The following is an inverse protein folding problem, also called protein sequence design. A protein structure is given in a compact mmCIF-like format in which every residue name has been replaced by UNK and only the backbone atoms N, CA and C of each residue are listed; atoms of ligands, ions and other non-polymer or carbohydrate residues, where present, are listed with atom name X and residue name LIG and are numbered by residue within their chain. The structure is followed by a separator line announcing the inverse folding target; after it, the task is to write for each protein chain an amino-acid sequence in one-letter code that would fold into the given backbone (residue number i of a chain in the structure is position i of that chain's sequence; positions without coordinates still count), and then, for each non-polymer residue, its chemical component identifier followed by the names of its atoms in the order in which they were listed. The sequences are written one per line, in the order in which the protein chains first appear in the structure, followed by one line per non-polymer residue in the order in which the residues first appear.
data_IF_314519359204
#
_entry.id   IF_314519359204
#
_cell.length_a   1.000
_cell.length_b   1.000
_cell.length_c   1.000
_cell.angle_alpha   90.00
_cell.angle_beta   90.00
_cell.angle_gamma   90.00
#
_symmetry.space_group_name_H-M   'P 1'
#
loop_
_entity.id
_entity.type
_entity.pdbx_description
1 polymer ?
#
# COMPACT_ATOMS: atom_id res chain seq x y z
N UNK A 1 -13.55 -15.10 5.91
CA UNK A 1 -13.40 -16.48 5.17
C UNK A 1 -12.38 -17.03 4.54
N UNK A 2 -11.14 -16.99 4.66
CA UNK A 2 -10.02 -17.24 4.41
C UNK A 2 -10.00 -18.12 3.19
N UNK A 3 -9.86 -18.47 2.12
CA UNK A 3 -9.77 -19.15 0.81
C UNK A 3 -8.63 -20.27 0.93
N UNK A 4 -7.66 -20.05 1.70
CA UNK A 4 -7.02 -20.69 1.72
C UNK A 4 -6.33 -21.20 3.11
N UNK A 5 -5.51 -22.47 3.80
CA UNK A 5 -5.42 -22.25 4.95
C UNK A 5 -4.22 -21.73 5.63
N UNK A 6 -4.29 -21.17 7.24
CA UNK A 6 -3.55 -20.30 7.39
C UNK A 6 -2.32 -20.41 7.17
N UNK A 7 -1.74 -21.61 7.03
CA UNK A 7 -0.15 -21.68 6.40
C UNK A 7 0.23 -21.86 5.24
N UNK A 8 -1.07 -21.20 4.32
CA UNK A 8 -0.45 -20.81 2.95
C UNK A 8 -0.43 -18.95 2.81
N UNK A 9 -0.16 -18.20 4.04
CA UNK A 9 -0.67 -16.74 4.05
C UNK A 9 0.98 -16.75 3.59
N UNK A 10 0.73 -16.16 2.62
CA UNK A 10 1.92 -15.60 1.59
C UNK A 10 2.10 -13.98 0.95
N UNK A 11 2.62 -13.05 1.44
CA UNK A 11 2.49 -11.60 1.26
C UNK A 11 2.24 -11.20 0.09
N UNK A 12 2.85 -12.46 -0.91
CA UNK A 12 3.26 -12.49 -2.50
C UNK A 12 1.70 -13.20 -3.00
N UNK A 13 0.74 -14.08 -2.21
CA UNK A 13 -0.58 -14.32 -3.02
C UNK A 13 -1.29 -13.34 -2.55
N UNK A 14 -1.42 -12.83 -1.43
CA UNK A 14 -1.95 -11.92 -0.66
C UNK A 14 -2.04 -10.28 -1.67
N UNK A 15 -1.22 -9.91 -2.10
CA UNK A 15 -0.93 -8.94 -2.85
C UNK A 15 -0.87 -9.01 -4.26
N UNK A 16 -0.96 -10.51 -4.90
CA UNK A 16 -1.49 -11.15 -5.62
C UNK A 16 -2.82 -10.55 -6.06
N UNK A 17 -3.58 -11.15 -5.20
CA UNK A 17 -4.75 -10.86 -5.12
C UNK A 17 -5.77 -12.54 -5.12
N UNK A 18 -4.70 -13.61 -4.90
CA UNK A 18 -4.92 -14.65 -5.13
C UNK A 18 -6.07 -15.35 -3.83
N UNK A 19 -6.23 -14.82 -2.90
CA UNK A 19 -7.16 -14.62 -1.94
C UNK A 19 -8.12 -13.25 -1.15
N UNK A 20 -8.53 -13.11 -2.01
CA UNK A 20 -9.39 -11.55 -2.29
C UNK A 20 -10.07 -11.60 -0.56
N UNK A 21 -10.19 -12.49 0.14
CA UNK A 21 -10.84 -12.05 1.25
C UNK A 21 -9.78 -12.06 2.55
N UNK A 22 -8.68 -12.31 2.45
CA UNK A 22 -7.83 -12.83 3.46
C UNK A 22 -6.86 -11.52 3.43
N UNK A 23 -7.08 -10.46 4.85
CA UNK A 23 -6.45 -9.43 4.69
C UNK A 23 -5.57 -9.84 6.52
N UNK A 24 -5.20 -10.75 6.32
CA UNK A 24 -4.17 -11.23 7.46
C UNK A 24 -3.20 -10.38 7.80
N UNK A 25 -2.77 -10.13 6.87
CA UNK A 25 -0.98 -8.69 6.65
C UNK A 25 -1.72 -7.16 7.44
N UNK A 26 -2.82 -7.09 7.05
CA UNK A 26 -3.68 -6.03 7.35
C UNK A 26 -4.40 -5.63 9.08
N UNK A 27 -4.66 -6.96 9.33
CA UNK A 27 -5.08 -7.03 10.83
C UNK A 27 -3.89 -7.56 11.51
N UNK A 28 -2.48 -7.95 11.28
CA UNK A 28 -1.48 -8.56 11.89
C UNK A 28 -0.33 -7.81 11.81
N UNK A 29 -0.47 -6.45 12.11
CA UNK A 29 0.68 -5.58 11.60
C UNK A 29 1.95 -5.47 12.69
N UNK A 30 1.13 -6.08 14.03
CA UNK A 30 2.17 -5.69 15.07
C UNK A 30 3.02 -5.08 15.15
N UNK A 31 2.69 -3.52 14.92
CA UNK A 31 3.03 -2.21 14.75
C UNK A 31 4.30 -1.88 13.69
N UNK A 32 3.85 -2.61 12.28
CA UNK A 32 4.67 -2.23 10.97
C UNK A 32 4.37 -1.64 10.40
N UNK A 33 3.08 -1.17 10.51
CA UNK A 33 2.47 -0.70 9.48
C UNK A 33 1.02 0.26 9.78
N UNK A 34 0.39 0.74 8.88
CA UNK A 34 -0.29 1.90 9.29
C UNK A 34 -1.86 1.26 8.49
N UNK A 35 -3.01 1.62 8.90
CA UNK A 35 -4.31 1.58 8.21
C UNK A 35 -4.60 2.89 8.05
N UNK A 36 -5.22 3.29 7.23
CA UNK A 36 -6.10 4.39 6.79
C UNK A 36 -7.59 4.09 5.94
N UNK A 37 -8.59 4.88 6.55
CA UNK A 37 -9.80 4.27 6.21
C UNK A 37 -10.70 5.38 5.72
N UNK A 38 -11.42 5.08 4.71
CA UNK A 38 -12.27 6.70 4.33
C UNK A 38 -13.46 6.73 5.23
N UNK A 39 -14.15 7.36 5.50
CA UNK A 39 -15.63 7.60 5.52
C UNK A 39 -16.37 6.50 5.05
N UNK A 40 -17.75 5.66 5.52
CA UNK A 40 -18.36 5.06 5.03
C UNK A 40 -18.95 6.35 3.32
N UNK A 41 -18.79 5.17 2.06
CA UNK A 41 -19.59 5.58 0.72
C UNK A 41 -20.85 6.04 1.23
N UNK A 42 -21.00 7.20 0.68
CA UNK A 42 -22.99 7.42 0.70
C UNK A 42 -23.34 7.24 -0.54
N UNK A 43 -22.29 6.87 -1.53
CA UNK A 43 -23.07 6.47 -2.83
C UNK A 43 -22.04 5.44 -3.54
N UNK A 44 -22.39 4.25 -4.08
CA UNK A 44 -21.21 3.27 -4.61
C UNK A 44 -20.34 4.19 -5.96
N UNK A 45 -19.36 3.76 -5.51
CA UNK A 45 -18.03 4.66 -6.21
C UNK A 45 -17.60 3.28 -6.65
N UNK A 46 -17.46 3.59 -8.39
CA UNK A 46 -16.82 2.63 -9.67
C UNK A 46 -15.17 3.02 -9.52
N UNK A 47 -14.54 2.17 -9.93
CA UNK A 47 -13.36 2.52 -9.63
C UNK A 47 -12.48 1.58 -10.88
N UNK A 48 -12.07 2.31 -12.22
CA UNK A 48 -11.34 1.74 -12.89
C UNK A 48 -10.01 2.32 -13.67
N UNK A 49 -8.72 1.85 -13.33
CA UNK A 49 -7.77 2.18 -12.96
C UNK A 49 -6.84 1.40 -12.28
N UNK A 50 -5.16 1.99 -12.79
CA UNK A 50 -4.53 2.04 -11.11
C UNK A 50 -4.75 3.01 -10.43
N UNK A 51 -4.50 2.98 -9.07
CA UNK A 51 -4.45 4.17 -8.28
C UNK A 51 -3.28 4.37 -8.07
N UNK A 52 -2.87 5.62 -7.11
CA UNK A 52 -1.79 6.29 -6.92
C UNK A 52 -1.33 6.83 -5.54
N UNK A 53 -0.37 6.99 -4.91
CA UNK A 53 0.08 7.32 -3.56
C UNK A 53 0.92 8.30 -3.78
N UNK A 54 0.65 9.38 -3.07
CA UNK A 54 1.75 10.00 -2.22
C UNK A 54 2.07 10.50 -1.03
N UNK A 55 3.40 10.06 -0.18
CA UNK A 55 3.77 9.85 0.80
C UNK A 55 4.49 11.28 1.19
N UNK A 56 4.13 12.00 2.16
CA UNK A 56 5.26 12.68 2.76
C UNK A 56 5.82 11.98 3.84
N UNK A 57 6.87 11.84 3.85
CA UNK A 57 7.83 11.00 4.64
C UNK A 57 9.08 11.52 5.16
N UNK A 58 9.93 10.73 6.60
CA UNK A 58 10.63 11.02 7.16
C UNK A 58 11.49 9.92 7.14
N UNK A 59 12.34 9.22 6.50
CA UNK A 59 13.27 7.37 6.11
C UNK A 59 14.44 8.20 7.57
N UNK A 60 14.63 7.04 8.14
CA UNK A 60 15.95 6.90 8.59
C UNK A 60 17.20 6.08 7.69
N UNK A 61 16.89 5.41 6.44
CA UNK A 61 17.87 4.70 6.04
C UNK A 61 17.66 5.79 4.21
N UNK A 62 18.30 5.18 3.66
CA UNK A 62 18.23 5.89 2.19
C UNK A 62 17.68 4.91 1.36
N UNK A 63 17.16 3.73 1.81
CA UNK A 63 16.07 3.36 1.29
C UNK A 63 14.81 2.27 2.06
N UNK A 64 13.56 2.06 1.44
CA UNK A 64 12.65 1.33 2.18
C UNK A 64 11.82 0.22 1.25
N UNK A 65 11.51 -0.73 1.82
CA UNK A 65 10.58 -1.97 1.02
C UNK A 65 9.14 -1.30 1.77
N UNK A 66 8.23 -1.02 0.61
CA UNK A 66 6.89 -0.85 1.27
C UNK A 66 5.85 -1.76 0.60
N UNK A 67 4.76 -2.58 1.03
CA UNK A 67 3.74 -3.14 0.90
C UNK A 67 2.61 -2.77 1.32
N UNK A 68 1.96 -1.98 0.35
CA UNK A 68 0.74 -0.99 -0.15
C UNK A 68 -0.65 -1.94 -0.44
N UNK A 69 -1.64 -2.49 0.28
CA UNK A 69 -2.88 -3.09 -0.11
C UNK A 69 -4.04 -2.26 0.20
N UNK A 70 -4.76 -2.00 -0.91
CA UNK A 70 -5.89 -1.67 -1.10
C UNK A 70 -7.28 -2.47 -0.53
N UNK A 71 -7.87 -2.58 0.19
CA UNK A 71 -9.52 -2.73 0.31
C UNK A 71 -10.19 -2.45 -0.06
N UNK A 72 -11.68 -3.22 -0.57
CA UNK A 72 -12.89 -2.30 0.11
C UNK A 72 -13.35 -3.04 1.45
N UNK A 73 -14.05 -2.81 2.46
CA UNK A 73 -14.19 -3.04 3.72
C UNK A 73 -16.14 -2.40 3.70
N UNK A 74 -16.54 -3.57 3.85
CA UNK A 74 -17.86 -3.62 3.73
C UNK A 74 -18.99 -3.74 5.12
N UNK A 75 -20.33 -3.44 5.01
CA UNK A 75 -20.71 -2.87 6.49
C UNK A 75 -20.44 -4.18 7.26
N UNK A 76 -20.81 -5.04 6.96
CA UNK A 76 -20.56 -6.60 7.71
C UNK A 76 -19.12 -6.66 8.38
N UNK A 77 -18.02 -5.82 8.33
CA UNK A 77 -16.65 -5.79 8.18
C UNK A 77 -15.62 -6.77 7.33
N UNK A 78 -16.36 -7.39 6.55
CA UNK A 78 -15.48 -8.03 5.53
C UNK A 78 -14.79 -6.92 5.05
N UNK A 79 -13.30 -7.36 4.70
CA UNK A 79 -12.41 -6.54 3.79
C UNK A 79 -11.86 -7.07 2.88
N UNK A 80 -11.77 -7.06 1.04
CA UNK A 80 -12.15 -7.67 -0.37
C UNK A 80 -10.85 -6.74 -0.81
N UNK A 81 -9.91 -7.27 -0.92
CA UNK A 81 -9.22 -7.05 -1.71
C UNK A 81 -9.31 -6.07 -3.09
N UNK A 82 -8.73 -5.06 -3.21
CA UNK A 82 -8.73 -4.02 -4.81
C UNK A 82 -7.50 -4.32 -5.35
N UNK A 83 -6.79 -4.03 -4.84
CA UNK A 83 -5.56 -3.47 -5.55
C UNK A 83 -4.43 -3.44 -4.64
N UNK A 84 -2.62 -3.50 -5.06
CA UNK A 84 -1.60 -3.31 -4.18
C UNK A 84 -0.47 -2.88 -5.15
N UNK A 85 0.55 -2.80 -3.97
CA UNK A 85 1.72 -2.48 -4.82
C UNK A 85 2.94 -3.19 -3.74
N UNK A 86 3.84 -3.67 -4.68
CA UNK A 86 5.04 -3.87 -3.27
C UNK A 86 6.58 -3.40 -4.04
N UNK A 87 6.72 -2.16 -3.26
CA UNK A 87 7.62 -1.19 -4.08
C UNK A 87 8.80 -1.27 -3.34
N UNK A 88 9.99 -1.00 -3.99
CA UNK A 88 11.38 -0.86 -3.17
C UNK A 88 11.58 1.04 -3.46
N UNK A 89 11.35 1.88 -2.24
CA UNK A 89 11.14 3.44 -2.68
C UNK A 89 12.14 4.08 -3.73
N UNK A 90 13.59 3.48 -3.64
CA UNK A 90 14.58 3.78 -4.67
C UNK A 90 14.11 3.60 -6.01
N UNK A 91 13.23 2.51 -6.20
CA UNK A 91 12.56 2.44 -7.53
C UNK A 91 11.69 2.67 -7.88
N UNK A 92 10.93 3.46 -7.02
CA UNK A 92 9.59 4.15 -7.33
C UNK A 92 8.85 4.85 -8.52
N UNK A 93 9.94 4.92 -9.44
CA UNK A 93 9.82 5.29 -10.81
C UNK A 93 10.10 4.45 -11.77
N UNK A 94 9.08 3.91 -12.50
CA UNK A 94 9.61 2.79 -13.15
C UNK A 94 10.45 2.96 -14.77
N UNK A 95 11.61 2.00 -15.15
CA UNK A 95 12.39 2.61 -15.90
C UNK A 95 13.03 4.01 -15.90
N UNK A 96 13.28 4.56 -14.84
CA UNK A 96 14.38 5.27 -14.24
C UNK A 96 15.56 4.80 -13.31
N UNK A 97 16.25 5.69 -13.32
CA UNK A 97 17.41 5.42 -13.06
C UNK A 97 16.85 5.65 -10.90
N UNK A 98 17.62 4.65 -10.49
CA UNK A 98 17.36 4.73 -8.46
C UNK A 98 17.56 5.66 -8.06
N UNK A 99 16.29 6.60 -6.80
CA UNK A 99 16.38 7.63 -6.51
C UNK A 99 16.70 7.36 -5.09
N UNK A 100 17.47 7.58 -4.24
CA UNK A 100 17.65 7.13 -2.94
C UNK A 100 16.72 7.89 -2.43
N UNK A 101 16.47 7.54 -1.25
CA UNK A 101 15.71 8.57 -0.30
C UNK A 101 16.83 9.33 0.32
N UNK A 102 16.93 10.84 1.33
CA UNK A 102 17.44 11.56 2.20
C UNK A 102 17.13 10.84 3.52
N UNK A 103 17.75 10.36 4.12
CA UNK A 103 17.73 10.30 5.94
C UNK A 103 17.68 11.29 6.42
N UNK A 104 16.72 11.24 7.61
CA UNK A 104 16.20 12.49 8.09
C UNK A 104 15.30 13.80 7.43
N UNK A 105 15.56 13.91 6.36
CA UNK A 105 14.90 14.53 5.74
C UNK A 105 13.58 14.38 5.53
N UNK A 106 12.21 15.61 5.18
CA UNK A 106 10.77 15.51 4.99
C UNK A 106 10.96 15.46 3.85
N UNK A 107 10.26 14.29 3.12
CA UNK A 107 10.49 14.62 1.40
C UNK A 107 9.06 13.68 0.76
N UNK A 108 8.69 13.93 -0.34
CA UNK A 108 7.30 13.05 -1.00
C UNK A 108 8.35 11.94 -2.23
N UNK A 109 7.35 10.96 -1.50
CA UNK A 109 7.52 9.44 -2.47
C UNK A 109 6.09 9.60 -3.08
N UNK A 110 6.49 9.80 -4.33
CA UNK A 110 4.97 9.30 -5.35
C UNK A 110 5.27 7.71 -5.86
N UNK A 111 4.08 6.94 -5.81
CA UNK A 111 3.96 5.55 -6.08
C UNK A 111 2.56 5.32 -7.30
N UNK A 112 3.18 5.30 -8.34
CA UNK A 112 2.07 5.33 -9.43
C UNK A 112 1.63 3.57 -9.72
N UNK A 113 2.34 2.82 -10.03
CA UNK A 113 2.55 1.56 -10.08
C UNK A 113 1.06 0.20 -9.58
N UNK A 114 0.62 0.96 -8.91
CA UNK A 114 -0.34 -0.05 -8.75
C UNK A 114 -1.39 -1.08 -9.00
N UNK A 115 -1.31 -2.12 -8.58
CA UNK A 115 -2.50 -2.95 -10.04
C UNK A 115 -3.09 -2.20 -10.20
N UNK A 116 -3.86 -2.65 -11.71
CA UNK A 116 -5.12 -2.18 -12.31
C UNK A 116 -6.20 -2.61 -11.42
N UNK A 117 -7.11 -1.92 -11.47
CA UNK A 117 -8.44 -2.68 -10.86
C UNK A 117 -9.78 -2.04 -11.55
N UNK A 118 -10.44 -2.71 -11.53
CA UNK A 118 -11.97 -2.22 -11.93
C UNK A 118 -12.97 -3.19 -11.12
N UNK A 119 -13.91 -2.11 -10.21
CA UNK A 119 -14.72 -2.90 -9.44
C UNK A 119 -15.78 -1.40 -9.18
N UNK A 120 -17.44 -1.70 -8.61
CA UNK A 120 -17.67 -1.03 -8.17
C UNK A 120 -17.87 -1.46 -6.65
N UNK A 121 -17.47 -0.51 -5.49
CA UNK A 121 -17.88 -0.42 -4.39
C UNK A 121 -19.04 -0.09 -3.88
N UNK A 122 -19.31 -0.64 -2.88
CA UNK A 122 -21.28 -0.84 -2.22
C UNK A 122 -21.02 0.33 -1.33
N UNK A 123 -22.28 1.62 -1.15
CA UNK A 123 -23.26 1.93 -0.16
C UNK A 123 -22.58 1.58 1.20
N UNK A 124 -21.98 2.60 2.06
CA UNK A 124 -22.01 1.86 3.40
C UNK A 124 -20.75 1.39 3.32
N UNK A 125 -19.80 1.08 2.21
CA UNK A 125 -18.40 0.78 2.30
C UNK A 125 -17.19 1.49 2.24
N UNK A 126 -15.91 1.12 3.24
CA UNK A 126 -14.92 1.78 2.92
C UNK A 126 -13.91 1.45 2.40
N UNK A 127 -13.07 2.75 1.72
CA UNK A 127 -11.66 2.07 1.22
C UNK A 127 -10.86 2.39 2.52
N UNK A 128 -10.04 1.00 2.37
CA UNK A 128 -8.61 0.57 3.37
C UNK A 128 -7.42 1.20 2.46
N UNK A 129 -6.47 1.73 2.92
CA UNK A 129 -5.20 1.52 2.45
C UNK A 129 -4.26 1.17 4.08
N UNK A 130 -3.32 0.31 3.47
CA UNK A 130 -2.26 -0.81 4.39
C UNK A 130 -1.05 -0.02 3.73
N UNK A 131 -0.68 1.02 4.37
CA UNK A 131 0.81 0.46 4.64
C UNK A 131 1.99 -0.04 5.53
N UNK A 132 2.41 -1.27 4.72
CA UNK A 132 3.45 -1.67 5.81
C UNK A 132 4.95 -2.08 4.98
N UNK A 133 5.90 -1.85 6.01
CA UNK A 133 7.19 -2.31 5.80
C UNK A 133 7.49 -3.43 5.62
N UNK A 134 8.19 -3.70 4.82
CA UNK A 134 8.22 -5.02 4.74
C UNK A 134 9.83 -5.70 4.51
N UNK A 135 10.48 -6.07 5.36
CA UNK A 135 11.82 -7.38 4.95
C UNK A 135 11.39 -8.38 4.09
N UNK A 136 10.84 -8.38 2.62
CA UNK A 136 10.76 -9.75 2.06
C UNK A 136 12.08 -9.94 1.41
N UNK A 137 11.90 -11.51 1.23
CA UNK A 137 13.31 -12.31 0.91
C UNK A 137 13.09 -11.80 -0.31
N UNK A 138 11.77 -11.65 -1.38
CA UNK A 138 11.72 -11.80 -2.24
C UNK A 138 11.95 -10.32 -2.67
N UNK A 139 12.57 -9.37 -2.64
CA UNK A 139 13.01 -7.94 -2.83
C UNK A 139 14.66 -8.68 -2.52
N UNK A 140 15.31 -8.69 -3.53
CA UNK A 140 16.74 -8.83 -3.24
C UNK A 140 17.62 -7.72 -2.56
N UNK A 141 18.69 -7.81 -2.04
CA UNK A 141 19.52 -6.68 -1.67
C UNK A 141 19.70 -5.93 -2.13
N UNK A 142 19.09 -4.54 -2.16
CA UNK A 142 19.52 -3.49 -3.28
C UNK A 142 21.44 -3.30 -3.14
N UNK A 143 22.00 -4.05 -4.20
CA UNK A 143 23.46 -3.69 -4.97
C UNK A 143 23.46 -1.94 -4.87
N UNK A 144 22.75 -0.99 -4.35
CA UNK A 144 23.50 0.06 -4.76
C UNK A 144 22.91 0.53 -3.12
N UNK A 145 22.52 -0.15 -1.39
CA UNK A 145 22.37 0.47 -0.62
C UNK A 145 23.50 0.82 0.18
N UNK A 146 23.65 1.72 0.85
CA UNK A 146 25.20 1.96 0.82
C UNK A 146 25.77 2.06 2.87
N UNK A 147 24.55 0.79 3.40
CA UNK A 147 24.84 1.08 4.62
C UNK A 147 24.58 -0.03 5.20
N UNK A 148 25.29 -0.65 6.55
CA UNK A 148 24.67 -2.01 7.11
C UNK A 148 23.04 -2.19 7.35
N UNK A 149 22.44 -3.12 6.64
CA UNK A 149 21.25 -3.32 7.14
C UNK A 149 20.39 -3.69 8.40
N UNK A 150 20.49 -2.90 9.32
CA UNK A 150 19.76 -2.80 10.55
C UNK A 150 18.06 -2.67 10.26
N UNK A 151 17.52 -2.44 11.27
CA UNK A 151 15.86 -2.37 11.40
C UNK A 151 15.57 -0.51 10.81
N UNK A 152 15.10 -0.72 9.83
CA UNK A 152 14.69 0.57 8.97
C UNK A 152 13.31 1.08 9.55
N UNK A 153 12.98 2.33 9.48
CA UNK A 153 11.66 3.15 9.72
C UNK A 153 11.21 3.75 8.96
N UNK A 154 10.41 4.51 8.58
CA UNK A 154 9.84 5.49 8.09
C UNK A 154 8.51 6.15 8.95
N UNK A 155 8.75 7.41 8.98
CA UNK A 155 7.93 7.97 9.35
C UNK A 155 6.71 8.70 8.48
N UNK A 156 5.82 8.11 8.23
CA UNK A 156 4.77 9.04 7.52
C UNK A 156 4.15 10.04 8.29
N UNK A 157 3.79 10.98 7.51
CA UNK A 157 3.64 12.49 7.83
C UNK A 157 1.93 12.19 7.28
N UNK A 158 0.78 13.04 8.14
CA UNK A 158 -0.13 12.88 7.41
C UNK A 158 -0.84 14.24 8.63
N UNK A 159 -0.55 15.62 7.37
CA UNK A 159 -0.88 16.82 8.00
C UNK A 159 -2.23 17.30 7.02
N UNK A 160 -3.29 18.11 7.53
CA UNK A 160 -4.24 19.00 6.89
C UNK A 160 -3.94 19.94 5.98
N UNK A 161 -2.76 20.43 5.99
CA UNK A 161 -2.20 21.42 5.20
C UNK A 161 -0.98 21.05 4.05
N UNK A 162 -0.69 19.96 4.21
CA UNK A 162 -0.07 19.14 3.24
C UNK A 162 -0.57 17.45 3.30
N UNK A 163 -1.20 17.04 3.02
CA UNK A 163 -1.50 15.46 3.28
C UNK A 163 -0.65 14.72 2.46
N UNK A 164 -0.60 13.49 2.97
CA UNK A 164 -0.34 12.29 2.03
C UNK A 164 -1.59 11.90 1.93
N UNK A 165 -1.52 11.60 0.25
CA UNK A 165 -2.86 11.62 -0.89
C UNK A 165 -2.72 9.98 -1.75
N UNK A 166 -3.92 9.66 -0.92
CA UNK A 166 -4.55 8.55 -2.04
C UNK A 166 -5.33 8.14 -3.15
N UNK A 167 -5.12 8.94 -4.70
CA UNK A 167 -5.76 9.16 -5.40
C UNK A 167 -6.08 7.64 -6.19
N UNK A 168 -7.40 8.02 -6.55
CA UNK A 168 -8.46 6.69 -7.14
C UNK A 168 -8.99 7.06 -8.28
N UNK A 169 -9.10 6.00 -9.22
CA UNK A 169 -9.46 6.43 -10.66
C UNK A 169 -10.63 6.15 -10.75
N UNK A 170 -11.57 6.83 -10.36
CA UNK A 170 -13.24 6.70 -10.16
C UNK A 170 -13.67 6.82 -11.85
N UNK A 171 -14.31 5.54 -12.44
CA UNK A 171 -14.68 5.38 -13.24
C UNK A 171 -16.33 5.99 -13.24
N UNK A 172 -16.15 6.78 -14.63
CA UNK A 172 -17.79 7.44 -14.99
C UNK A 172 -18.75 6.35 -15.20
N UNK A 173 -20.03 6.95 -14.79
CA UNK A 173 -21.44 6.32 -15.12
C UNK A 173 -21.38 7.00 -16.63
N UNK A 174 -21.16 5.98 -17.72
CA UNK A 174 -21.87 6.66 -19.11
C UNK A 174 -22.85 5.96 -19.15
#
# INVERSE_FOLDING_TARGET
NALFAPSYNSVLMIQGGNDPTNAVFTVSLDGEGLVYHSPPLKEALTIVGSPSLSLRIIPDSDDADLSLQLHEVRPSGDAIFMSSDLIRLSHRVLGGEPQLLVPGEEQTVTITEFRWCARQLGVGSRLRLTVRAVNSALMPADPHATGEKGVTSIRVLHRASDPSVLTIPVGGNQ
#
